data_IF_223481709018
#
_entry.id   IF_223481709018
#
_cell.length_a   1.000
_cell.length_b   1.000
_cell.length_c   1.000
_cell.angle_alpha   90.00
_cell.angle_beta   90.00
_cell.angle_gamma   90.00
#
_symmetry.space_group_name_H-M   'P 1'
#
loop_
_entity.id
_entity.type
_entity.pdbx_description
1 polymer ?
#
# COMPACT_ATOMS: atom_id res chain seq x y z
N UNK A 1 -7.27 -27.28 -3.77
CA UNK A 1 -6.13 -26.12 -3.51
C UNK A 1 -4.86 -26.27 -3.03
N UNK A 2 -3.72 -26.49 -4.21
CA UNK A 2 -2.19 -26.11 -4.25
C UNK A 2 -1.94 -25.48 -2.75
N UNK A 3 -1.28 -26.26 -1.53
CA UNK A 3 -0.44 -25.58 -0.73
C UNK A 3 0.53 -24.23 -1.05
N UNK A 4 -0.80 -22.69 -1.30
CA UNK A 4 0.83 -21.93 -2.02
C UNK A 4 2.02 -21.30 -0.91
N UNK A 5 1.98 -22.00 0.07
CA UNK A 5 3.00 -21.60 0.95
C UNK A 5 4.08 -22.83 0.29
N UNK A 6 3.68 -23.53 -0.34
CA UNK A 6 4.98 -24.95 -0.91
C UNK A 6 5.50 -24.79 -1.93
N UNK A 7 5.01 -23.37 -2.47
CA UNK A 7 5.54 -22.68 -3.91
C UNK A 7 6.40 -21.78 -3.78
N UNK A 8 6.31 -20.69 -2.52
CA UNK A 8 7.24 -19.71 -2.19
C UNK A 8 8.16 -20.40 -1.41
N UNK A 9 9.70 -19.77 -2.21
CA UNK A 9 10.79 -19.43 -1.49
C UNK A 9 10.84 -19.38 -0.08
N UNK A 10 12.02 -19.49 0.80
CA UNK A 10 11.96 -18.98 2.59
C UNK A 10 11.80 -18.07 2.65
N UNK A 11 12.23 -16.90 2.27
CA UNK A 11 12.18 -15.33 2.27
C UNK A 11 11.32 -14.61 1.71
N UNK A 12 9.88 -15.53 0.61
CA UNK A 12 9.05 -14.78 -0.32
C UNK A 12 8.02 -14.28 0.82
N UNK A 13 7.17 -13.12 0.65
CA UNK A 13 6.28 -12.65 1.14
C UNK A 13 5.66 -12.48 -0.22
N UNK A 14 4.39 -12.99 0.60
CA UNK A 14 3.20 -12.45 -0.91
C UNK A 14 1.80 -12.40 -0.29
N UNK A 15 1.67 -10.94 -0.92
CA UNK A 15 0.36 -10.62 -0.16
C UNK A 15 -0.95 -10.47 -1.15
N UNK A 16 -1.71 -10.17 -0.75
CA UNK A 16 -3.02 -9.55 -1.77
C UNK A 16 -2.89 -7.99 -1.72
N UNK A 17 -3.36 -7.36 -2.64
CA UNK A 17 -2.91 -5.63 -3.11
C UNK A 17 -4.33 -5.36 -3.05
N UNK A 18 -4.98 -4.73 -2.33
CA UNK A 18 -6.17 -4.25 -2.04
C UNK A 18 -6.02 -2.56 -2.86
N UNK A 19 -6.56 -2.18 -4.18
CA UNK A 19 -6.15 -1.11 -4.64
C UNK A 19 -7.50 -0.09 -4.33
N UNK A 20 -7.38 1.34 -4.10
CA UNK A 20 -8.36 2.20 -3.79
C UNK A 20 -7.75 3.16 -4.64
N UNK A 21 -9.38 4.11 -5.47
CA UNK A 21 -8.64 5.36 -5.95
C UNK A 21 -8.81 6.27 -5.37
N UNK A 22 -8.39 7.28 -5.23
CA UNK A 22 -8.46 8.57 -4.54
C UNK A 22 -8.46 9.52 -5.86
N UNK A 23 -9.50 10.12 -6.01
CA UNK A 23 -9.74 11.68 -6.82
C UNK A 23 -9.76 13.02 -5.89
N UNK A 24 -8.79 13.60 -5.89
CA UNK A 24 -8.70 15.26 -5.33
C UNK A 24 -8.18 16.12 -6.25
N UNK A 25 -9.20 17.18 -6.09
CA UNK A 25 -8.36 18.61 -6.99
C UNK A 25 -8.14 17.94 -8.58
N UNK A 26 -8.85 17.12 -9.56
CA UNK A 26 -8.59 17.18 -10.64
C UNK A 26 -7.50 15.89 -11.03
N UNK A 27 -7.03 15.60 -9.69
CA UNK A 27 -6.07 14.50 -9.69
C UNK A 27 -6.25 13.31 -9.60
N UNK A 28 -5.88 12.03 -9.71
CA UNK A 28 -5.76 11.12 -9.24
C UNK A 28 -4.67 10.11 -8.41
N UNK A 29 -5.21 9.27 -7.71
CA UNK A 29 -3.90 8.74 -6.88
C UNK A 29 -4.78 7.66 -6.69
N UNK A 30 -3.76 6.55 -6.61
CA UNK A 30 -4.19 5.59 -6.01
C UNK A 30 -3.65 4.99 -4.42
N UNK A 31 -4.27 3.83 -3.42
CA UNK A 31 -3.56 3.61 -2.57
C UNK A 31 -3.69 2.15 -2.69
N UNK A 32 -2.43 1.36 -2.35
CA UNK A 32 -1.90 -0.28 -2.74
C UNK A 32 -1.83 -0.64 -1.17
N UNK A 33 -3.26 -1.36 -0.26
CA UNK A 33 -2.73 -2.18 0.74
C UNK A 33 -2.57 -3.42 0.56
N UNK A 34 -1.09 -3.72 1.26
CA UNK A 34 -0.73 -5.18 0.95
C UNK A 34 -1.00 -5.66 2.18
N UNK A 35 -1.57 -7.08 1.97
CA UNK A 35 -1.84 -7.88 2.83
C UNK A 35 -1.41 -9.19 2.59
N UNK A 36 -0.44 -9.35 3.59
CA UNK A 36 0.55 -10.84 3.70
C UNK A 36 -0.55 -11.89 3.81
N UNK A 37 -0.65 -12.80 3.05
CA UNK A 37 -1.18 -14.14 2.31
C UNK A 37 -0.25 -15.19 3.12
N UNK A 38 1.16 -15.27 3.03
CA UNK A 38 2.10 -16.28 2.59
C UNK A 38 3.17 -15.88 2.88
N UNK A 39 4.41 -16.25 3.49
CA UNK A 39 5.82 -16.10 3.67
C UNK A 39 5.68 -15.46 4.75
N UNK A 40 7.46 -15.86 5.18
CA UNK A 40 7.84 -15.02 7.00
C UNK A 40 8.76 -14.02 6.85
N UNK A 41 8.58 -12.86 7.19
CA UNK A 41 7.37 -12.62 8.55
C UNK A 41 6.21 -11.74 7.94
N UNK A 42 5.08 -12.58 8.26
CA UNK A 42 3.81 -12.04 8.39
C UNK A 42 3.97 -10.15 8.59
N UNK A 43 4.49 -9.32 8.42
CA UNK A 43 4.61 -8.13 8.57
C UNK A 43 2.96 -7.30 8.36
N UNK A 44 3.07 -6.17 9.24
CA UNK A 44 1.73 -5.45 9.51
C UNK A 44 1.07 -5.16 7.48
N UNK A 45 -0.09 -4.31 7.83
CA UNK A 45 -0.69 -4.15 6.32
C UNK A 45 0.06 -3.07 6.17
N UNK A 46 0.40 -2.95 5.12
CA UNK A 46 0.91 -1.46 4.37
C UNK A 46 0.15 -0.49 3.51
N UNK A 47 -0.61 0.60 3.63
CA UNK A 47 -0.92 0.97 2.43
C UNK A 47 -0.13 2.09 1.81
N UNK A 48 0.22 2.12 0.41
CA UNK A 48 1.50 3.17 0.19
C UNK A 48 0.59 3.56 -1.35
N UNK A 49 0.78 4.73 -0.98
CA UNK A 49 0.36 5.91 -2.11
C UNK A 49 0.99 5.59 -3.33
N UNK A 50 0.26 5.13 -4.35
CA UNK A 50 1.10 4.93 -6.11
C UNK A 50 0.19 5.64 -7.18
N UNK A 51 1.06 5.85 -8.17
CA UNK A 51 0.39 6.14 -9.27
C UNK A 51 0.10 4.69 -10.39
N UNK A 52 -0.11 4.74 -11.41
CA UNK A 52 0.07 3.61 -12.28
C UNK A 52 1.41 3.16 -12.40
N UNK A 53 2.69 4.15 -12.81
CA UNK A 53 3.49 4.16 -12.89
C UNK A 53 4.49 3.95 -11.59
N UNK A 54 4.42 4.59 -11.05
CA UNK A 54 4.93 5.06 -9.85
C UNK A 54 4.87 4.89 -8.18
N UNK A 55 5.12 4.29 -7.25
CA UNK A 55 4.93 3.56 -6.10
C UNK A 55 5.69 5.21 -5.20
N UNK A 56 4.68 5.86 -4.08
CA UNK A 56 5.53 6.34 -3.35
C UNK A 56 6.40 6.03 -2.69
N UNK A 57 8.08 6.73 -2.53
CA UNK A 57 9.10 6.29 -2.09
C UNK A 57 9.12 6.75 -1.05
N UNK A 58 8.23 7.87 -0.88
CA UNK A 58 8.63 8.76 1.30
C UNK A 58 7.67 8.14 2.33
N UNK A 59 8.56 7.49 3.17
CA UNK A 59 8.02 6.15 4.23
C UNK A 59 6.66 7.04 5.19
N UNK A 60 7.08 8.65 5.12
CA UNK A 60 6.35 9.40 5.89
C UNK A 60 4.76 9.12 4.98
N UNK A 61 4.12 8.89 4.21
CA UNK A 61 2.97 8.94 3.86
C UNK A 61 2.34 7.35 3.64
N UNK A 62 3.48 6.64 4.03
CA UNK A 62 3.16 5.07 4.03
C UNK A 62 2.26 4.41 5.19
N UNK A 63 0.60 3.96 4.83
CA UNK A 63 0.15 3.63 6.55
C UNK A 63 0.58 2.81 6.75
N UNK A 64 0.03 2.23 8.08
CA UNK A 64 0.56 1.39 8.69
C UNK A 64 -0.85 0.46 9.54
N UNK A 65 -0.88 -0.75 9.61
CA UNK A 65 -2.33 -1.46 10.54
C UNK A 65 -2.30 -2.56 10.58
N UNK A 66 -2.79 -3.23 11.44
CA UNK A 66 -3.44 -4.49 11.71
C UNK A 66 -4.38 -5.56 10.84
N UNK A 67 -5.42 -4.49 10.20
CA UNK A 67 -6.10 -4.49 9.08
C UNK A 67 -5.69 -4.03 7.61
N UNK A 68 -6.38 -4.01 6.53
CA UNK A 68 -6.80 -2.75 5.97
C UNK A 68 -7.54 -1.55 5.52
N UNK A 69 -8.32 -1.82 7.00
CA UNK A 69 -9.09 -0.26 7.23
C UNK A 69 -8.25 0.48 7.91
N UNK A 70 -7.56 -0.16 8.95
CA UNK A 70 -6.72 0.48 9.56
C UNK A 70 -5.02 1.11 8.71
N UNK A 71 -4.55 0.42 7.99
CA UNK A 71 -3.64 0.85 7.26
C UNK A 71 -4.20 1.98 6.41
N UNK A 72 -5.16 1.53 5.52
CA UNK A 72 -5.55 2.51 4.75
C UNK A 72 -5.81 4.46 5.19
N UNK A 73 -6.63 3.93 6.62
CA UNK A 73 -6.94 5.23 6.85
C UNK A 73 -6.17 5.44 7.96
N UNK A 74 -4.76 5.31 7.97
CA UNK A 74 -3.24 6.06 8.57
C UNK A 74 -2.70 6.45 7.58
N UNK A 75 -2.78 5.99 6.03
CA UNK A 75 -2.40 6.24 4.94
C UNK A 75 -3.11 7.62 4.58
N UNK A 76 -4.28 7.51 4.68
CA UNK A 76 -5.36 8.78 4.04
C UNK A 76 -5.29 10.26 5.49
N UNK A 77 -5.19 9.51 6.70
CA UNK A 77 -4.47 10.85 7.60
C UNK A 77 -3.18 11.39 7.18
N UNK A 78 -2.31 10.83 7.14
CA UNK A 78 -0.82 11.38 6.55
C UNK A 78 -0.79 12.18 5.29
N UNK A 79 -1.75 12.05 4.17
CA UNK A 79 -2.18 12.58 3.02
C UNK A 79 -2.67 13.53 3.36
N UNK A 80 -3.73 13.19 4.26
CA UNK A 80 -4.52 14.83 4.69
C UNK A 80 -4.11 16.07 4.96
N UNK A 81 -4.60 17.01 3.88
CA UNK A 81 -4.12 18.28 3.52
C UNK A 81 -2.52 18.41 3.10
N UNK A 82 -2.05 17.28 2.27
CA UNK A 82 -0.89 17.55 1.39
C UNK A 82 -1.89 17.34 -0.19
N UNK A 83 -1.11 18.28 -1.09
CA UNK A 83 -1.01 17.76 -2.36
C UNK A 83 -0.51 17.04 -2.86
N UNK A 84 -1.58 16.06 -3.75
CA UNK A 84 -1.24 14.65 -3.91
C UNK A 84 0.33 14.82 -5.15
N UNK A 85 0.32 15.51 -5.90
CA UNK A 85 1.98 15.96 -6.16
C UNK A 85 2.81 16.09 -5.48
N UNK A 86 3.13 16.55 -3.79
CA UNK A 86 3.96 15.89 -3.34
C UNK A 86 4.11 14.89 -2.58
N UNK A 87 3.19 13.93 -2.24
CA UNK A 87 2.90 12.91 -1.63
C UNK A 87 3.55 11.64 -3.14
N UNK A 88 3.27 12.37 -4.08
CA UNK A 88 4.07 11.22 -5.28
C UNK A 88 4.51 12.74 -6.20
N UNK A 89 5.97 12.57 -6.00
CA UNK A 89 6.17 13.72 -7.42
C UNK A 89 6.51 12.92 -8.79
N UNK A 90 5.97 13.23 -9.28
CA UNK A 90 5.46 13.70 -10.49
C UNK A 90 6.74 13.92 -11.30
N UNK A 91 8.08 12.93 -11.80
CA UNK A 91 9.05 13.27 -12.37
C UNK A 91 9.10 14.47 -13.74
#
# INVERSE_FOLDING_TARGET
MENTEEILNQDDVLSTVHQYELERDDQRVFINVREPIGGSPKGSFIAVPSLISKECSNTDYVGLGDSVNEALNDCLKRIKGKLLNQVIPQG
#
